data_IF_466005921447
#
_entry.id   IF_466005921447
#
_cell.length_a   1.000
_cell.length_b   1.000
_cell.length_c   1.000
_cell.angle_alpha   90.00
_cell.angle_beta   90.00
_cell.angle_gamma   90.00
#
_symmetry.space_group_name_H-M   'P 1'
#
loop_
_entity.id
_entity.type
_entity.pdbx_description
1 polymer ?
#
# COMPACT_ATOMS: atom_id res chain seq x y z
N UNK A 1 -5.30 9.58 -3.41
CA UNK A 1 -5.73 10.22 -2.19
C UNK A 1 -5.65 11.94 -1.45
N UNK A 2 -6.32 12.18 -0.84
CA UNK A 2 -6.83 13.64 -0.55
C UNK A 2 -5.76 13.60 0.73
N UNK A 3 -4.78 14.55 0.50
CA UNK A 3 -3.89 14.03 2.03
C UNK A 3 -4.41 14.36 3.67
N UNK A 4 -5.54 14.93 3.48
CA UNK A 4 -6.25 14.87 4.52
C UNK A 4 -7.26 13.72 5.22
N UNK A 5 -7.14 12.80 4.29
CA UNK A 5 -8.50 12.03 4.65
C UNK A 5 -8.47 11.66 5.63
N UNK A 6 -6.88 10.89 5.82
CA UNK A 6 -6.66 9.89 6.61
C UNK A 6 -5.50 10.90 7.85
N UNK A 7 -5.48 10.24 8.91
CA UNK A 7 -4.62 11.08 10.24
C UNK A 7 -3.46 11.04 9.99
N UNK A 8 -3.75 9.14 10.03
CA UNK A 8 -2.40 8.23 10.25
C UNK A 8 -2.62 7.11 9.06
N UNK A 9 -1.57 6.65 8.70
CA UNK A 9 -1.48 5.20 8.05
C UNK A 9 -1.17 3.71 9.10
N UNK A 10 -0.90 2.68 8.66
CA UNK A 10 -0.01 1.85 9.07
C UNK A 10 -0.08 0.66 8.08
N UNK A 11 1.14 0.10 6.92
CA UNK A 11 1.36 -0.62 6.22
C UNK A 11 2.10 -1.98 6.95
N UNK A 12 1.52 -3.17 6.60
CA UNK A 12 1.57 -4.27 7.06
C UNK A 12 2.14 -5.45 5.67
N UNK A 13 3.74 -5.68 5.73
CA UNK A 13 4.41 -5.69 4.91
C UNK A 13 3.64 -5.58 3.35
N UNK A 14 3.97 -3.94 3.54
CA UNK A 14 3.83 -3.65 1.73
C UNK A 14 4.62 -4.02 0.66
N UNK A 15 3.82 -4.13 -0.27
CA UNK A 15 4.77 -4.22 -1.61
C UNK A 15 4.79 -3.19 -2.12
N UNK A 16 5.68 -2.17 -2.08
CA UNK A 16 5.59 -0.79 -2.53
C UNK A 16 7.35 -0.24 -3.12
N UNK A 17 7.73 -1.05 -3.90
CA UNK A 17 9.20 -1.04 -4.62
C UNK A 17 9.02 -0.81 -5.97
N UNK A 18 9.95 -0.24 -6.53
CA UNK A 18 10.26 -0.17 -8.15
C UNK A 18 10.82 -1.92 -8.49
N UNK A 19 11.35 -2.37 -7.61
CA UNK A 19 12.57 -3.87 -8.48
C UNK A 19 11.28 -5.29 -8.28
N UNK A 20 11.63 -6.09 -9.12
CA UNK A 20 10.95 -7.12 -8.66
C UNK A 20 11.30 -7.92 -7.80
N UNK A 21 10.78 -8.74 -6.38
CA UNK A 21 10.86 -9.74 -5.54
C UNK A 21 11.89 -10.76 -5.80
N UNK A 22 11.42 -11.37 -6.71
CA UNK A 22 12.04 -12.42 -6.96
C UNK A 22 13.51 -12.08 -7.89
N UNK A 23 14.27 -13.17 -7.90
CA UNK A 23 15.47 -13.15 -8.71
C UNK A 23 15.10 -13.22 -10.15
N UNK A 24 15.97 -11.92 -11.17
CA UNK A 24 15.44 -12.50 -12.84
C UNK A 24 15.86 -13.68 -13.20
N UNK A 25 14.98 -14.07 -13.72
CA UNK A 25 14.70 -16.05 -14.81
C UNK A 25 14.46 -16.70 -13.37
N UNK A 26 13.74 -15.80 -12.24
CA UNK A 26 13.42 -16.99 -10.74
C UNK A 26 12.17 -17.35 -11.34
N UNK A 27 11.22 -17.83 -9.94
CA UNK A 27 9.85 -18.23 -10.53
C UNK A 27 8.91 -16.91 -9.95
N UNK A 28 8.46 -16.98 -11.31
CA UNK A 28 7.17 -15.55 -10.94
C UNK A 28 5.87 -15.43 -9.88
N UNK A 29 6.55 -14.10 -9.20
CA UNK A 29 4.99 -14.08 -7.94
C UNK A 29 3.82 -14.79 -7.71
N UNK A 30 3.33 -14.66 -8.84
CA UNK A 30 1.63 -15.05 -9.40
C UNK A 30 1.69 -16.41 -9.60
N UNK A 31 2.84 -17.43 -9.76
CA UNK A 31 2.72 -18.94 -9.83
C UNK A 31 2.10 -19.62 -9.10
N UNK A 32 2.67 -19.71 -7.67
CA UNK A 32 1.62 -20.31 -6.58
C UNK A 32 -0.26 -20.09 -6.53
N UNK A 33 -0.23 -19.14 -7.20
CA UNK A 33 -1.62 -18.44 -7.44
C UNK A 33 -2.85 -19.21 -8.20
N UNK A 34 -1.54 -19.02 -9.27
CA UNK A 34 -2.16 -19.68 -11.25
C UNK A 34 -2.09 -21.41 -10.98
N UNK A 35 -1.36 -21.94 -10.27
CA UNK A 35 -0.80 -23.32 -10.09
C UNK A 35 -1.84 -24.29 -9.15
N UNK A 36 -2.60 -23.72 -8.38
CA UNK A 36 -2.87 -24.17 -7.04
C UNK A 36 -4.02 -25.04 -7.16
N UNK A 37 -4.31 -25.95 -6.93
CA UNK A 37 -5.88 -26.11 -6.76
C UNK A 37 -6.97 -25.41 -6.34
N UNK A 38 -8.17 -24.83 -6.54
CA UNK A 38 -8.78 -24.02 -6.43
C UNK A 38 -10.42 -25.10 -6.63
N UNK A 39 -10.87 -26.08 -6.85
CA UNK A 39 -11.69 -26.76 -6.93
C UNK A 39 -11.55 -27.91 -6.01
N UNK A 40 -12.35 -28.42 -5.04
CA UNK A 40 -12.50 -29.97 -4.15
C UNK A 40 -13.77 -30.65 -4.12
N UNK A 41 -13.63 -31.45 -3.80
CA UNK A 41 -15.07 -32.18 -4.05
C UNK A 41 -15.75 -32.51 -2.90
N UNK A 42 -15.18 -31.59 -1.74
CA UNK A 42 -16.49 -31.32 -0.52
C UNK A 42 -15.53 -30.33 0.12
N UNK A 43 -16.44 -29.60 1.23
CA UNK A 43 -15.59 -28.33 2.61
C UNK A 43 -14.36 -29.19 3.29
N UNK A 44 -14.76 -30.88 3.58
CA UNK A 44 -13.63 -31.08 4.43
C UNK A 44 -12.54 -31.94 3.63
N UNK A 45 -12.51 -31.94 2.18
CA UNK A 45 -11.16 -32.15 1.66
C UNK A 45 -10.26 -31.16 0.97
N UNK A 46 -11.36 -30.22 0.54
CA UNK A 46 -10.49 -28.32 0.75
C UNK A 46 -9.79 -28.38 2.30
N UNK A 47 -10.50 -28.29 3.39
CA UNK A 47 -9.99 -28.85 4.71
C UNK A 47 -8.87 -29.10 4.61
N UNK A 48 -8.98 -30.53 4.71
CA UNK A 48 -7.14 -31.33 4.62
C UNK A 48 -6.25 -30.95 3.56
N UNK A 49 -6.25 -30.40 2.58
CA UNK A 49 -5.67 -30.04 1.30
C UNK A 49 -4.99 -28.99 2.34
N UNK A 50 -6.14 -27.67 2.83
CA UNK A 50 -5.27 -26.27 3.09
C UNK A 50 -4.71 -26.60 4.40
N UNK A 51 -5.12 -27.48 5.30
CA UNK A 51 -4.06 -27.63 6.44
C UNK A 51 -3.11 -28.60 6.65
N UNK A 52 -2.86 -29.40 5.22
CA UNK A 52 -1.87 -30.28 4.82
C UNK A 52 -1.12 -29.72 4.05
N UNK A 53 -1.34 -28.32 3.59
CA UNK A 53 -0.30 -27.43 3.01
C UNK A 53 0.81 -26.53 3.30
N UNK A 54 2.13 -26.88 3.34
CA UNK A 54 3.17 -25.74 3.69
C UNK A 54 2.90 -24.68 3.86
N UNK A 55 1.76 -23.78 2.64
CA UNK A 55 1.91 -22.29 2.59
C UNK A 55 0.97 -21.64 4.32
N UNK A 56 -0.18 -22.39 4.03
CA UNK A 56 -0.41 -21.91 5.49
C UNK A 56 -0.19 -22.78 6.66
N UNK A 57 0.83 -23.65 6.86
CA UNK A 57 1.60 -23.84 8.16
C UNK A 57 2.28 -22.74 9.37
N UNK A 58 2.18 -21.92 8.41
CA UNK A 58 3.10 -20.85 9.31
C UNK A 58 1.90 -19.77 9.90
N UNK A 59 0.85 -19.73 9.32
CA UNK A 59 -0.01 -18.59 10.05
C UNK A 59 -1.07 -19.44 11.09
N UNK A 60 -1.52 -18.04 12.09
CA UNK A 60 -1.96 -17.98 13.28
C UNK A 60 -3.03 -19.26 12.56
N UNK A 61 -3.06 -20.43 13.79
CA UNK A 61 -4.88 -21.32 13.54
C UNK A 61 -5.69 -20.38 13.25
N UNK A 62 -6.04 -19.32 14.10
CA UNK A 62 -7.61 -18.53 13.97
C UNK A 62 -7.50 -17.93 12.53
N UNK A 63 -6.40 -17.47 11.79
CA UNK A 63 -6.47 -17.08 10.16
C UNK A 63 -6.71 -18.45 9.20
N UNK A 64 -6.23 -19.47 9.53
CA UNK A 64 -6.25 -20.65 9.02
C UNK A 64 -8.32 -20.99 8.73
N UNK A 65 -8.41 -20.99 10.03
CA UNK A 65 -9.94 -21.41 10.34
C UNK A 65 -10.52 -20.41 9.27
N UNK A 66 -10.36 -19.28 9.40
CA UNK A 66 -10.97 -18.08 8.96
C UNK A 66 -10.92 -18.21 7.44
N UNK A 67 -9.88 -18.67 7.11
CA UNK A 67 -9.69 -19.04 5.58
C UNK A 67 -10.49 -20.05 4.78
N UNK A 68 -10.11 -20.75 5.90
CA UNK A 68 -11.38 -22.45 5.51
C UNK A 68 -12.88 -21.61 5.30
N UNK A 69 -13.35 -21.04 6.48
CA UNK A 69 -14.43 -20.81 6.92
C UNK A 69 -15.30 -19.35 5.52
N UNK A 70 -14.39 -18.69 5.32
CA UNK A 70 -14.84 -17.13 4.58
C UNK A 70 -13.79 -17.62 2.86
N UNK A 71 -12.83 -18.11 3.09
CA UNK A 71 -11.98 -18.48 1.52
C UNK A 71 -12.90 -18.99 0.66
N UNK A 72 -13.74 -19.92 1.02
CA UNK A 72 -14.69 -21.34 0.09
C UNK A 72 -16.09 -20.94 -0.09
N UNK A 73 -16.31 -21.43 -1.15
CA UNK A 73 -18.34 -21.27 -1.38
C UNK A 73 -18.00 -22.89 -2.16
N UNK A 74 -19.62 -22.92 -2.21
CA UNK A 74 -20.16 -24.20 -3.20
C UNK A 74 -19.41 -23.82 -4.37
N UNK A 75 -19.52 -24.52 -5.19
CA UNK A 75 -19.18 -24.91 -6.46
C UNK A 75 -19.88 -24.11 -7.29
N UNK A 76 -19.71 -23.48 -8.15
CA UNK A 76 -20.85 -22.72 -9.09
C UNK A 76 -21.87 -23.59 -10.69
N UNK A 77 -21.00 -24.61 -10.56
CA UNK A 77 -21.39 -25.60 -11.43
C UNK A 77 -21.64 -26.92 -11.02
N UNK A 78 -23.03 -27.56 -11.04
CA UNK A 78 -23.32 -28.62 -10.94
C UNK A 78 -22.84 -30.03 -10.49
N UNK A 79 -21.24 -30.06 -11.01
CA UNK A 79 -21.00 -31.32 -11.86
C UNK A 79 -20.53 -32.32 -10.31
N UNK A 80 -20.41 -32.11 -9.35
CA UNK A 80 -20.46 -32.68 -8.11
C UNK A 80 -21.49 -31.80 -6.65
N UNK A 81 -22.67 -32.35 -6.23
CA UNK A 81 -23.37 -32.11 -5.29
C UNK A 81 -22.28 -32.16 -3.99
N UNK A 82 -22.39 -31.02 -3.26
CA UNK A 82 -21.04 -30.50 -1.99
C UNK A 82 -19.26 -30.49 -2.63
N UNK A 83 -19.22 -30.12 -3.93
CA UNK A 83 -17.85 -29.44 -4.21
C UNK A 83 -17.93 -27.77 -3.55
N UNK A 84 -16.72 -27.71 -3.61
CA UNK A 84 -16.62 -26.00 -3.56
C UNK A 84 -15.13 -25.54 -3.90
N UNK A 85 -14.90 -24.38 -4.23
CA UNK A 85 -14.12 -23.41 -4.99
C UNK A 85 -13.60 -22.28 -3.86
N UNK A 86 -12.70 -21.53 -4.42
CA UNK A 86 -12.29 -20.72 -4.01
C UNK A 86 -13.24 -19.73 -3.61
N UNK A 87 -13.65 -18.29 -2.94
CA UNK A 87 -14.61 -17.24 -3.02
C UNK A 87 -13.53 -16.17 -3.85
N UNK A 88 -12.43 -16.11 -3.68
CA UNK A 88 -11.86 -15.28 -4.77
C UNK A 88 -11.28 -16.38 -5.68
N UNK A 89 -11.50 -16.06 -7.02
CA UNK A 89 -11.17 -17.17 -7.99
C UNK A 89 -9.59 -17.17 -7.88
N UNK A 90 -8.89 -18.34 -8.56
CA UNK A 90 -7.41 -17.94 -8.51
C UNK A 90 -6.97 -17.11 -9.73
N UNK A 91 -8.03 -16.70 -10.78
CA UNK A 91 -7.52 -15.85 -12.30
C UNK A 91 -7.19 -14.30 -11.34
N UNK A 92 -8.48 -14.23 -10.28
CA UNK A 92 -8.79 -12.81 -10.16
C UNK A 92 -7.22 -12.64 -8.54
N UNK A 93 -7.16 -13.76 -7.90
CA UNK A 93 -6.04 -13.94 -7.16
C UNK A 93 -4.80 -13.21 -7.76
N UNK A 94 -4.32 -14.38 -8.67
CA UNK A 94 -3.36 -13.63 -9.76
C UNK A 94 -3.15 -12.59 -10.39
N UNK A 95 -4.05 -12.02 -10.89
CA UNK A 95 -4.32 -10.62 -11.35
C UNK A 95 -4.02 -9.62 -10.27
N UNK A 96 -3.91 -9.63 -9.03
CA UNK A 96 -3.42 -9.18 -8.03
C UNK A 96 -2.06 -8.80 -7.70
N UNK A 97 -1.36 -9.73 -8.26
CA UNK A 97 -0.08 -9.70 -8.44
C UNK A 97 0.66 -9.06 -9.67
N UNK A 98 0.01 -9.27 -10.71
CA UNK A 98 0.35 -9.22 -12.06
C UNK A 98 -0.30 -8.76 -13.14
N UNK A 99 -0.12 -7.91 -14.50
CA UNK A 99 -0.75 -7.62 -15.11
C UNK A 99 -0.27 -8.43 -16.44
N UNK A 100 -0.56 -9.03 -17.11
CA UNK A 100 0.04 -9.40 -18.56
C UNK A 100 0.17 -8.31 -19.40
N UNK A 101 0.93 -8.45 -20.12
CA UNK A 101 1.55 -7.28 -21.48
C UNK A 101 2.17 -8.08 -22.16
N UNK A 102 1.42 -8.78 -23.36
CA UNK A 102 2.11 -9.96 -24.14
C UNK A 102 1.74 -8.92 -25.82
N UNK A 103 1.18 -7.47 -25.23
CA UNK A 103 1.41 -6.91 -27.30
C UNK A 103 2.70 -6.84 -27.78
N UNK A 104 2.73 -7.35 -28.80
CA UNK A 104 3.94 -7.06 -29.90
C UNK A 104 4.37 -5.46 -29.38
N UNK A 105 6.10 -5.29 -28.91
CA UNK A 105 6.15 -3.67 -29.01
C UNK A 105 6.32 -2.93 -30.24
N UNK A 106 5.77 -1.72 -30.70
CA UNK A 106 5.81 -1.45 -31.85
C UNK A 106 6.89 -0.23 -32.19
N UNK A 107 8.14 -0.41 -33.01
CA UNK A 107 9.21 0.07 -33.27
C UNK A 107 9.04 1.27 -33.93
N UNK A 108 7.73 2.11 -33.83
CA UNK A 108 7.70 3.08 -34.58
C UNK A 108 6.20 3.79 -34.81
N UNK A 109 5.21 3.40 -34.48
CA UNK A 109 3.67 4.07 -34.32
C UNK A 109 2.58 3.53 -33.12
N UNK A 110 2.71 2.38 -32.87
CA UNK A 110 1.54 1.98 -31.72
C UNK A 110 1.72 2.47 -30.32
N UNK A 111 2.53 3.82 -29.79
CA UNK A 111 2.80 4.50 -28.83
C UNK A 111 1.45 4.52 -27.87
N UNK A 112 0.52 4.85 -28.38
CA UNK A 112 -1.16 5.10 -28.50
C UNK A 112 -1.96 4.24 -27.80
N UNK A 113 -1.56 2.88 -28.59
CA UNK A 113 -2.22 1.56 -29.10
C UNK A 113 -1.82 0.67 -27.09
N UNK A 114 -0.83 1.11 -26.79
CA UNK A 114 0.26 0.65 -26.02
C UNK A 114 -0.13 0.93 -24.46
N UNK A 115 -0.25 2.45 -24.38
CA UNK A 115 -0.72 3.35 -23.83
C UNK A 115 -2.28 3.36 -23.44
N UNK A 116 -3.15 2.62 -24.61
CA UNK A 116 -4.37 2.49 -23.77
C UNK A 116 -4.81 0.95 -23.50
N UNK A 117 -3.71 0.21 -23.71
CA UNK A 117 -4.14 -1.00 -22.66
C UNK A 117 -3.12 -1.20 -21.73
N UNK A 118 -2.30 -0.25 -21.73
CA UNK A 118 -1.61 -0.29 -20.27
C UNK A 118 -1.29 1.30 -20.17
N UNK A 119 -2.22 1.90 -19.48
CA UNK A 119 -2.18 3.54 -18.92
C UNK A 119 -1.05 3.61 -17.90
N UNK A 120 -0.64 2.65 -17.16
CA UNK A 120 0.21 2.99 -16.13
C UNK A 120 1.36 2.42 -16.51
N UNK A 121 1.79 1.90 -17.73
CA UNK A 121 2.76 1.13 -18.06
C UNK A 121 4.27 2.10 -18.22
N UNK A 122 5.36 1.95 -17.54
CA UNK A 122 6.33 2.58 -17.38
C UNK A 122 7.03 3.00 -19.15
N UNK A 123 7.38 3.82 -19.38
CA UNK A 123 7.81 4.51 -20.37
C UNK A 123 9.38 4.58 -20.68
N UNK A 124 9.89 4.15 -19.70
CA UNK A 124 11.17 4.05 -19.74
C UNK A 124 11.47 3.26 -18.21
N UNK A 125 12.41 1.99 -17.84
CA UNK A 125 12.34 1.37 -16.89
C UNK A 125 13.76 0.64 -17.02
N UNK A 126 14.62 0.04 -15.55
CA UNK A 126 15.78 -0.68 -15.88
C UNK A 126 15.33 -2.21 -15.81
N UNK A 127 16.33 -3.03 -16.06
CA UNK A 127 16.06 -4.08 -16.12
C UNK A 127 16.30 -4.53 -14.96
N UNK A 128 15.23 -5.65 -14.22
CA UNK A 128 14.59 -5.74 -12.85
C UNK A 128 13.11 -4.85 -12.21
N UNK A 129 13.06 -4.03 -12.71
CA UNK A 129 11.70 -3.12 -12.76
C UNK A 129 10.58 -4.18 -12.88
N UNK A 130 9.35 -3.90 -11.68
CA UNK A 130 8.64 -4.59 -11.98
C UNK A 130 7.14 -3.99 -13.16
N UNK A 131 7.44 -2.80 -13.42
CA UNK A 131 6.84 -2.15 -14.28
C UNK A 131 7.59 -1.83 -15.93
N UNK A 132 8.37 -3.26 -16.17
CA UNK A 132 9.49 -2.67 -16.86
C UNK A 132 8.47 -3.06 -18.80
N UNK A 133 8.35 -1.99 -19.64
CA UNK A 133 7.81 -2.43 -20.86
C UNK A 133 7.76 -3.94 -21.39
N UNK A 134 9.76 -3.62 -21.42
CA UNK A 134 9.70 -5.23 -22.19
C UNK A 134 9.48 -6.60 -21.80
N UNK A 135 8.81 -6.18 -20.39
CA UNK A 135 8.25 -7.54 -19.80
C UNK A 135 6.83 -8.05 -20.10
N UNK A 136 6.80 -9.21 -20.36
CA UNK A 136 5.25 -10.43 -20.38
C UNK A 136 4.19 -9.78 -19.25
N UNK A 137 5.06 -9.97 -17.91
CA UNK A 137 4.08 -9.70 -16.86
C UNK A 137 4.26 -8.48 -15.80
N UNK A 138 4.06 -7.74 -15.55
CA UNK A 138 4.30 -6.31 -14.82
C UNK A 138 3.27 -6.31 -13.94
N UNK A 139 3.93 -5.32 -12.70
CA UNK A 139 2.94 -4.51 -11.77
C UNK A 139 3.36 -3.08 -11.23
N UNK A 140 2.51 -2.45 -11.86
CA UNK A 140 2.67 -1.02 -12.19
C UNK A 140 2.17 -0.24 -10.76
N UNK A 141 1.01 -0.68 -10.18
CA UNK A 141 0.91 -0.37 -9.07
C UNK A 141 2.11 -0.40 -7.86
N UNK A 142 2.57 -1.18 -7.63
CA UNK A 142 4.02 -1.21 -6.53
C UNK A 142 5.08 0.04 -6.95
N UNK A 143 5.02 0.01 -8.13
CA UNK A 143 6.05 1.48 -8.55
C UNK A 143 5.32 2.68 -8.18
N UNK A 144 4.08 2.84 -9.00
CA UNK A 144 3.51 3.86 -8.92
C UNK A 144 3.64 4.18 -7.41
N UNK A 145 3.04 3.38 -6.69
CA UNK A 145 2.97 3.17 -5.70
C UNK A 145 4.09 4.42 -4.26
N UNK A 146 4.93 3.61 -5.06
CA UNK A 146 6.59 3.93 -4.29
C UNK A 146 7.04 5.39 -4.75
N UNK A 147 6.24 5.63 -5.85
CA UNK A 147 6.22 6.84 -6.73
C UNK A 147 5.50 8.15 -5.93
N UNK A 148 5.13 8.19 -5.16
CA UNK A 148 3.85 9.15 -4.32
C UNK A 148 4.50 8.74 -2.94
N UNK A 149 5.06 8.31 -2.36
CA UNK A 149 5.63 8.12 -1.18
C UNK A 149 5.87 9.66 -0.47
N UNK A 150 6.62 10.34 -1.22
CA UNK A 150 7.05 11.39 -0.79
C UNK A 150 6.30 12.64 -0.46
N UNK A 151 4.86 12.37 -0.84
CA UNK A 151 3.62 13.37 -1.16
C UNK A 151 2.65 12.87 0.29
N UNK A 152 2.92 11.55 0.91
CA UNK A 152 2.69 11.20 1.73
C UNK A 152 2.40 12.30 3.11
N UNK A 153 1.36 13.12 3.57
CA UNK A 153 1.23 13.76 4.54
C UNK A 153 0.64 13.20 5.55
N UNK A 154 -0.17 11.96 6.17
CA UNK A 154 -0.25 11.36 7.05
C UNK A 154 0.28 10.99 7.61
N UNK A 155 0.95 10.49 9.40
CA UNK A 155 1.66 9.87 9.97
C UNK A 155 1.78 8.41 9.52
N UNK A 156 2.94 7.72 9.26
CA UNK A 156 2.99 6.26 8.43
C UNK A 156 4.16 5.66 9.75
N UNK A 157 2.95 3.96 10.32
CA UNK A 157 4.23 2.89 10.26
C UNK A 157 4.26 2.37 9.77
N UNK A 158 5.53 1.69 9.46
CA UNK A 158 5.70 0.51 8.54
C UNK A 158 6.18 -1.13 9.63
N UNK A 159 4.99 -1.99 9.52
CA UNK A 159 5.56 -3.18 10.27
C UNK A 159 5.84 -4.25 8.97
N UNK A 160 7.39 -4.81 9.25
CA UNK A 160 7.95 -5.81 8.57
C UNK A 160 8.37 -6.99 9.03
N UNK A 161 7.53 -8.37 8.59
CA UNK A 161 8.59 -9.64 9.12
C UNK A 161 10.39 -9.59 8.51
N UNK A 162 10.92 -9.69 10.00
CA UNK A 162 12.51 -10.16 10.29
C UNK A 162 12.76 -10.49 8.66
N UNK A 163 12.28 -11.91 8.41
CA UNK A 163 12.61 -12.88 7.11
C UNK A 163 11.54 -12.51 5.58
N UNK A 164 11.14 -11.49 6.28
CA UNK A 164 10.34 -11.13 4.66
C UNK A 164 11.62 -10.64 3.23
N UNK A 165 11.41 -12.04 2.52
CA UNK A 165 12.16 -12.06 1.21
C UNK A 165 11.42 -10.66 0.16
N UNK A 166 10.44 -10.18 0.48
CA UNK A 166 9.85 -9.07 -0.35
C UNK A 166 10.59 -7.69 0.18
N UNK A 167 10.40 -7.18 1.39
CA UNK A 167 10.88 -6.27 2.21
C UNK A 167 12.27 -6.88 2.24
N UNK A 168 13.27 -6.42 2.12
CA UNK A 168 14.85 -7.24 2.44
C UNK A 168 14.95 -5.65 3.19
N UNK A 169 16.08 -5.63 4.05
CA UNK A 169 16.62 -4.24 4.78
C UNK A 169 16.31 -3.10 4.10
N UNK A 170 17.26 -3.47 2.32
CA UNK A 170 17.42 -1.68 1.86
C UNK A 170 15.97 -1.33 1.38
N UNK A 171 15.00 -2.40 0.91
CA UNK A 171 14.08 -2.09 0.40
C UNK A 171 12.91 -1.26 1.47
N UNK A 172 13.20 -1.63 2.76
CA UNK A 172 12.89 -1.16 3.92
C UNK A 172 13.29 0.16 4.29
N UNK A 173 14.22 0.53 4.27
CA UNK A 173 15.30 1.97 3.82
C UNK A 173 14.81 2.64 3.23
N UNK A 174 14.47 2.23 1.57
CA UNK A 174 14.02 3.21 0.60
C UNK A 174 12.64 3.62 1.11
N UNK A 175 11.37 2.69 1.27
CA UNK A 175 10.57 3.19 2.16
C UNK A 175 10.36 4.51 2.97
N UNK A 176 11.29 4.31 3.86
CA UNK A 176 11.66 4.96 5.41
C UNK A 176 11.99 6.33 4.41
N UNK A 177 13.41 6.63 3.69
CA UNK A 177 13.93 7.36 3.01
C UNK A 177 13.48 8.01 1.92
N UNK A 178 12.28 7.73 1.63
CA UNK A 178 11.44 8.85 0.75
C UNK A 178 10.29 9.16 1.35
N UNK A 179 9.74 8.20 2.00
CA UNK A 179 7.85 8.86 2.83
C UNK A 179 8.29 10.11 3.56
N UNK A 180 7.27 10.66 2.74
CA UNK A 180 6.50 11.86 3.51
C UNK A 180 7.70 13.11 4.09
N UNK A 181 8.73 13.36 2.58
CA UNK A 181 9.60 13.99 2.46
C UNK A 181 9.88 15.12 1.42
N UNK A 182 8.57 14.86 0.45
CA UNK A 182 8.31 15.45 -0.59
C UNK A 182 7.53 17.10 -0.75
N UNK A 183 7.04 17.45 -0.95
CA UNK A 183 6.15 18.93 -1.24
C UNK A 183 4.91 18.92 -0.35
N UNK A 184 4.63 19.01 0.46
CA UNK A 184 2.97 18.41 1.41
C UNK A 184 3.09 17.33 1.98
N UNK A 185 4.69 16.78 2.20
CA UNK A 185 4.19 15.45 2.59
C UNK A 185 4.73 15.29 4.80
N UNK A 186 4.72 14.41 5.08
CA UNK A 186 4.71 15.08 6.65
C UNK A 186 6.11 15.23 7.62
N UNK A 187 7.34 15.19 6.54
CA UNK A 187 8.51 15.47 7.12
C UNK A 187 9.02 14.16 7.23
N UNK A 188 8.55 12.76 6.87
CA UNK A 188 9.44 11.66 7.16
C UNK A 188 9.49 11.41 8.49
N UNK A 189 10.77 10.74 8.43
CA UNK A 189 11.19 10.10 9.53
C UNK A 189 11.67 11.10 10.22
N UNK A 190 12.67 12.76 10.07
CA UNK A 190 13.38 13.66 10.71
C UNK A 190 12.18 14.34 11.41
N UNK A 191 11.14 14.29 10.92
CA UNK A 191 9.57 15.07 11.84
C UNK A 191 9.34 13.89 12.83
N UNK A 192 9.51 12.77 12.89
CA UNK A 192 8.98 11.95 13.93
C UNK A 192 7.76 11.07 13.40
N UNK A 193 7.07 11.87 11.95
CA UNK A 193 6.32 11.32 11.43
C UNK A 193 5.88 10.04 10.60
N UNK A 194 7.32 9.22 10.49
CA UNK A 194 7.40 7.55 10.09
C UNK A 194 8.19 6.81 10.59
N UNK A 195 7.99 6.13 11.19
CA UNK A 195 8.92 4.64 11.53
C UNK A 195 8.39 3.52 11.53
N UNK A 196 9.42 2.41 11.42
CA UNK A 196 9.13 0.86 11.07
C UNK A 196 9.73 0.28 12.23
N UNK A 197 8.84 -0.71 12.54
CA UNK A 197 9.31 -2.45 13.20
C UNK A 197 8.88 -3.12 12.94
N UNK A 198 10.03 -3.79 13.25
CA UNK A 198 10.69 -5.30 12.38
C UNK A 198 9.99 -6.59 13.77
N UNK A 199 9.60 -7.28 13.04
CA UNK A 199 9.31 -8.92 14.03
C UNK A 199 10.03 -9.93 13.41
N UNK A 200 10.74 -10.24 14.95
CA UNK A 200 11.88 -11.15 14.32
C UNK A 200 11.10 -12.74 13.93
N UNK A 201 11.59 -13.47 13.44
CA UNK A 201 11.31 -14.72 12.86
C UNK A 201 9.76 -14.68 12.26
N UNK A 202 9.19 -13.31 11.82
CA UNK A 202 8.27 -12.81 10.44
C UNK A 202 8.43 -13.39 9.49
N UNK A 203 7.36 -13.86 8.42
CA UNK A 203 8.15 -13.86 6.69
C UNK A 203 6.97 -12.35 6.34
N UNK A 204 6.85 -12.27 5.08
CA UNK A 204 6.45 -11.63 4.06
C UNK A 204 4.49 -11.57 4.19
N UNK A 205 4.26 -12.65 4.94
CA UNK A 205 3.25 -13.62 5.58
C UNK A 205 2.79 -12.98 7.17
N UNK A 206 3.34 -11.65 7.36
CA UNK A 206 3.27 -11.48 8.72
C UNK A 206 2.07 -11.04 9.35
N UNK A 207 1.38 -10.59 8.71
CA UNK A 207 -0.13 -10.35 9.17
C UNK A 207 -0.74 -11.15 9.12
N UNK A 208 -0.82 -13.03 8.91
CA UNK A 208 -1.63 -13.79 9.50
C UNK A 208 -0.74 -14.77 9.97
N UNK A 209 0.53 -14.28 10.12
CA UNK A 209 1.16 -15.32 11.64
C UNK A 209 1.43 -14.99 12.75
N UNK A 210 2.03 -13.88 12.80
CA UNK A 210 2.13 -12.76 14.07
C UNK A 210 0.78 -11.78 14.64
N UNK A 211 -0.34 -12.64 14.68
CA UNK A 211 -1.55 -11.52 14.52
C UNK A 211 -1.37 -10.85 16.22
N UNK A 212 -1.12 -11.20 17.11
CA UNK A 212 -0.51 -11.01 18.46
C UNK A 212 -0.15 -9.87 18.28
N UNK A 213 1.24 -9.66 18.14
CA UNK A 213 2.39 -8.87 17.83
C UNK A 213 2.06 -7.52 17.16
N UNK A 214 1.66 -7.82 16.14
CA UNK A 214 1.29 -6.81 15.05
C UNK A 214 0.16 -6.01 15.70
N UNK A 215 -1.02 -6.36 16.04
CA UNK A 215 -1.82 -6.38 16.88
C UNK A 215 -1.96 -4.41 17.76
N UNK A 216 -0.39 -5.21 18.73
CA UNK A 216 -0.29 -4.64 19.85
C UNK A 216 0.67 -3.19 19.16
N UNK A 217 1.37 -3.83 18.15
CA UNK A 217 2.27 -2.68 17.53
C UNK A 217 1.14 -1.34 16.87
N UNK A 218 0.59 -2.07 16.33
CA UNK A 218 -0.46 -1.17 15.52
C UNK A 218 -1.38 -0.39 16.93
N UNK A 219 -2.10 -0.92 18.24
CA UNK A 219 -2.87 -0.43 19.25
C UNK A 219 -1.70 1.03 19.80
N UNK A 220 -0.56 0.59 19.94
CA UNK A 220 0.73 1.43 20.80
C UNK A 220 0.41 2.53 19.67
N UNK A 221 0.87 2.60 17.90
CA UNK A 221 0.91 3.60 17.04
C UNK A 221 -0.49 4.72 16.98
N UNK A 222 -1.65 3.68 17.16
CA UNK A 222 -2.97 4.46 17.28
C UNK A 222 -3.07 5.58 18.37
N UNK A 223 -2.79 4.56 19.68
CA UNK A 223 -2.43 5.92 20.67
C UNK A 223 -1.73 7.33 20.69
N UNK A 224 -0.45 6.85 20.18
CA UNK A 224 -0.09 7.85 19.88
C UNK A 224 -0.55 9.24 18.60
N UNK A 225 -0.87 8.28 17.77
CA UNK A 225 -1.54 8.68 16.44
C UNK A 225 -3.09 9.85 17.15
N UNK A 226 -4.02 9.02 18.29
CA UNK A 226 -4.74 9.83 18.55
C UNK A 226 -4.86 11.18 19.31
N UNK A 227 -3.20 11.10 20.29
CA UNK A 227 -3.10 12.64 20.83
C UNK A 227 -2.52 13.37 19.86
N UNK A 228 -1.87 12.95 18.43
CA UNK A 228 -1.52 14.23 17.75
C UNK A 228 -3.07 14.32 17.04
N UNK A 229 -3.91 14.18 16.67
CA UNK A 229 -5.07 14.38 16.39
C UNK A 229 -5.99 14.91 17.31
N UNK A 230 -6.03 14.57 18.29
CA UNK A 230 -6.48 16.00 19.44
C UNK A 230 -6.27 17.23 19.20
N UNK A 231 -4.57 16.94 19.34
CA UNK A 231 -3.80 18.82 19.59
C UNK A 231 -4.14 19.17 18.05
N UNK A 232 -3.99 18.46 16.77
CA UNK A 232 -4.15 18.91 15.44
C UNK A 232 -6.02 19.74 15.67
N UNK A 233 -6.60 18.88 15.92
CA UNK A 233 -7.96 19.42 16.23
C UNK A 233 -8.89 20.61 17.39
N UNK A 234 -7.77 20.29 18.36
CA UNK A 234 -7.38 21.88 19.38
C UNK A 234 -7.76 22.85 18.58
N UNK A 235 -6.42 22.88 17.62
CA UNK A 235 -5.67 24.11 17.53
C UNK A 235 -7.20 24.27 16.23
N UNK A 236 -7.31 23.64 15.03
CA UNK A 236 -8.44 24.41 14.15
C UNK A 236 -9.51 24.54 14.50
N UNK A 237 -10.17 24.43 16.27
CA UNK A 237 -11.26 24.76 16.28
C UNK A 237 -11.60 25.66 17.36
N UNK A 238 -10.30 25.90 18.39
CA UNK A 238 -10.12 26.95 19.09
C UNK A 238 -8.86 27.47 19.24
N UNK A 239 -7.86 27.20 18.31
CA UNK A 239 -6.60 28.14 18.51
C UNK A 239 -6.50 28.65 17.18
N UNK A 240 -7.01 28.92 16.06
CA UNK A 240 -6.86 29.23 14.93
C UNK A 240 -8.12 30.31 13.70
N UNK A 241 -8.01 31.18 14.24
CA UNK A 241 -8.73 31.80 12.71
C UNK A 241 -8.22 32.34 11.87
N UNK A 242 -7.88 31.82 10.69
CA UNK A 242 -7.08 32.32 9.28
C UNK A 242 -7.42 33.71 8.70
N UNK A 243 -8.20 34.29 9.45
CA UNK A 243 -9.03 35.64 9.09
C UNK A 243 -8.75 36.30 7.54
N UNK A 244 -8.85 34.89 6.68
CA UNK A 244 -8.98 34.91 5.37
C UNK A 244 -10.30 35.10 4.91
N UNK A 245 -11.55 35.17 5.95
CA UNK A 245 -12.99 35.47 5.45
C UNK A 245 -13.53 36.34 6.72
N UNK A 246 -14.76 36.72 6.43
CA UNK A 246 -15.92 37.22 7.47
C UNK A 246 -17.06 36.85 7.03
N UNK A 247 -18.24 37.01 8.16
CA UNK A 247 -19.89 36.39 7.63
C UNK A 247 -19.47 34.91 7.52
N UNK A 248 -18.79 33.87 8.28
CA UNK A 248 -18.68 32.24 8.04
C UNK A 248 -18.15 31.85 6.60
N UNK A 249 -17.22 32.72 6.40
CA UNK A 249 -16.73 32.63 4.80
C UNK A 249 -17.29 32.81 4.19
N UNK A 250 -18.91 33.98 4.09
CA UNK A 250 -19.30 34.22 2.94
C UNK A 250 -18.64 35.79 2.00
N UNK A 251 -17.67 36.07 2.76
CA UNK A 251 -17.12 37.45 2.06
C UNK A 251 -15.67 37.27 2.89
N UNK A 252 -14.96 37.94 1.56
CA UNK A 252 -13.25 38.40 1.87
C UNK A 252 -13.20 39.00 3.30
N UNK A 253 -11.98 38.82 4.15
CA UNK A 253 -12.03 39.53 4.98
C UNK A 253 -11.23 41.14 4.21
N UNK A 254 -10.96 42.59 5.29
CA UNK A 254 -10.14 43.00 4.96
C UNK A 254 -8.68 42.88 4.71
N UNK A 255 -8.10 41.99 5.30
CA UNK A 255 -6.87 41.79 5.94
C UNK A 255 -6.07 40.65 4.49
N UNK A 256 -7.53 39.98 4.01
CA UNK A 256 -7.50 39.81 2.50
C UNK A 256 -6.88 40.37 1.84
N UNK A 257 -8.06 41.36 1.64
CA UNK A 257 -8.00 42.39 0.35
C UNK A 257 -6.94 43.15 0.52
N UNK A 258 -6.35 43.50 1.73
CA UNK A 258 -5.15 44.45 2.06
C UNK A 258 -3.71 44.01 1.60
N UNK A 259 -3.74 42.55 1.53
CA UNK A 259 -2.52 41.32 0.72
C UNK A 259 -2.65 40.57 -0.45
N UNK A 260 -4.18 40.65 -1.23
CA UNK A 260 -3.96 39.93 -2.24
C UNK A 260 -3.36 41.75 -2.99
N UNK A 261 -3.93 42.77 -2.55
CA UNK A 261 -3.85 44.00 -3.58
C UNK A 261 -2.00 44.28 -3.36
N UNK A 262 -1.43 43.84 -2.55
CA UNK A 262 0.19 43.96 -2.99
C UNK A 262 0.75 43.07 -4.14
N UNK A 263 1.98 43.68 -4.47
CA UNK A 263 3.31 43.18 -5.52
C UNK A 263 2.93 41.81 -4.99
N UNK A 264 3.27 40.81 -6.22
CA UNK A 264 3.27 39.58 -6.19
C UNK A 264 4.56 39.00 -5.87
N UNK A 265 4.56 38.37 -4.76
CA UNK A 265 6.19 37.94 -4.40
C UNK A 265 6.47 38.91 -2.60
N UNK A 266 5.40 39.61 -2.06
CA UNK A 266 5.60 40.16 -1.18
C UNK A 266 5.97 39.29 -0.17
N UNK A 267 7.01 39.47 1.07
CA UNK A 267 7.21 38.80 2.10
C UNK A 267 6.36 38.57 3.29
N UNK A 268 6.31 37.90 3.84
CA UNK A 268 5.78 37.90 4.96
C UNK A 268 6.87 38.44 6.19
N UNK A 269 6.15 38.96 7.43
CA UNK A 269 6.91 39.91 8.33
C UNK A 269 7.85 37.95 9.18
N UNK A 270 8.95 37.97 9.50
CA UNK A 270 9.51 36.73 10.18
C UNK A 270 9.18 37.39 11.84
N UNK A 271 8.52 36.54 12.38
CA UNK A 271 8.57 36.87 14.21
C UNK A 271 10.05 36.76 14.87
N UNK A 272 10.42 38.04 15.52
CA UNK A 272 11.95 37.66 16.09
C UNK A 272 11.88 36.58 16.93
N UNK A 273 13.26 36.24 17.53
CA UNK A 273 13.20 35.14 18.37
C UNK A 273 13.76 36.43 19.48
N UNK A 274 12.68 36.03 20.66
CA UNK A 274 12.62 37.07 21.79
C UNK A 274 13.59 35.50 22.76
#
# INVERSE_FOLDING_TARGET
MHPRLFHSLVFLEPMIQTEIPSKLGGPSPGLWASSRPDLWPSAQDAQKYIRGNGFWRRWDPRCVDRYIRFGLRPAPTPSHSGAVTLTTTKAQEAWTYLRLNTGPRDHGGGVETERFLNVDLATVAREGDCNNPNYALVCPWSCIAFEYLPFVRPSVLYIFGEKSHINIPERRQDKLERTGKGLGGSGGVAANRVRSEILSKGSHMVPLEKIHDTARLLSSWLESQIRLYRAEKEFWDHGHDSEKSVQDGAALSPQWMKYVNQPVGTKRAIKSRL
#
